data_IF_670912523547
#
_entry.id   IF_670912523547
#
_cell.length_a   1.000
_cell.length_b   1.000
_cell.length_c   1.000
_cell.angle_alpha   90.00
_cell.angle_beta   90.00
_cell.angle_gamma   90.00
#
_symmetry.space_group_name_H-M   'P 1'
#
loop_
_entity.id
_entity.type
_entity.pdbx_description
1 polymer ?
#
# COMPACT_ATOMS: atom_id res chain seq x y z
N UNK A 1 2.58 -59.84 5.77
CA UNK A 1 2.09 -58.28 5.80
C UNK A 1 3.21 -57.66 5.82
N UNK A 2 2.60 -56.20 5.37
CA UNK A 2 2.95 -55.16 5.08
C UNK A 2 4.17 -54.95 5.44
N UNK A 3 4.54 -54.17 3.71
CA UNK A 3 5.64 -53.07 3.69
C UNK A 3 5.94 -51.77 3.91
N UNK A 4 7.27 -51.72 4.76
CA UNK A 4 7.78 -50.56 5.18
C UNK A 4 8.57 -49.27 4.61
N UNK A 5 8.13 -48.61 4.31
CA UNK A 5 8.74 -47.67 2.81
C UNK A 5 9.51 -46.85 3.98
N UNK A 6 10.65 -46.71 4.24
CA UNK A 6 11.48 -45.25 4.76
C UNK A 6 11.59 -44.27 3.99
N UNK A 7 10.40 -43.62 3.64
CA UNK A 7 10.47 -42.05 3.05
C UNK A 7 11.22 -41.18 4.03
N UNK A 8 12.07 -41.19 4.35
CA UNK A 8 12.60 -40.23 4.92
C UNK A 8 12.27 -38.66 4.05
N UNK A 9 11.23 -37.73 3.81
CA UNK A 9 11.26 -36.65 3.40
C UNK A 9 12.08 -35.74 3.62
N UNK A 10 12.80 -35.72 3.25
CA UNK A 10 13.89 -34.41 2.70
C UNK A 10 12.89 -33.30 2.15
N UNK A 11 12.25 -32.63 2.90
CA UNK A 11 11.12 -31.16 2.49
C UNK A 11 11.28 -30.63 3.46
N UNK A 12 12.61 -30.15 4.07
CA UNK A 12 12.89 -28.67 5.15
C UNK A 12 14.01 -27.95 4.85
N UNK A 13 14.44 -28.23 3.14
CA UNK A 13 15.38 -27.20 2.13
C UNK A 13 14.77 -26.54 1.49
N UNK A 14 14.26 -25.06 1.40
CA UNK A 14 13.69 -24.58 0.25
C UNK A 14 12.36 -23.81 0.34
N UNK A 15 12.11 -23.33 1.54
CA UNK A 15 11.63 -22.01 1.68
C UNK A 15 12.16 -20.89 2.52
N UNK A 16 13.15 -20.68 2.61
CA UNK A 16 13.83 -19.44 2.24
C UNK A 16 13.45 -18.58 1.30
N UNK A 17 12.29 -18.03 1.54
CA UNK A 17 11.73 -17.14 0.62
C UNK A 17 12.34 -16.17 1.19
N UNK A 18 13.22 -15.35 -0.06
CA UNK A 18 14.29 -14.35 0.73
C UNK A 18 13.21 -13.33 1.13
N UNK A 19 13.39 -13.45 2.71
CA UNK A 19 12.94 -12.27 4.09
C UNK A 19 13.93 -11.24 3.53
N UNK A 20 13.73 -10.29 2.12
CA UNK A 20 14.32 -9.06 2.19
C UNK A 20 13.76 -8.42 3.51
N UNK A 21 15.06 -8.15 4.82
CA UNK A 21 14.80 -7.27 5.69
C UNK A 21 14.75 -6.05 5.13
N UNK A 22 14.00 -5.41 4.99
CA UNK A 22 14.03 -4.09 4.54
C UNK A 22 14.80 -3.09 5.49
N UNK A 23 14.74 -2.98 6.83
CA UNK A 23 15.22 -2.44 7.81
C UNK A 23 16.22 -1.36 7.54
N UNK A 24 16.70 -1.66 7.17
CA UNK A 24 17.84 -0.57 6.80
C UNK A 24 17.78 0.13 5.14
N UNK A 25 16.77 0.11 4.72
CA UNK A 25 16.45 1.05 3.42
C UNK A 25 15.97 2.09 3.83
N UNK A 26 15.90 3.10 2.72
CA UNK A 26 15.47 4.67 2.82
C UNK A 26 13.62 3.90 2.36
N UNK A 27 12.50 5.34 2.78
CA UNK A 27 11.76 4.73 2.00
C UNK A 27 11.29 4.77 0.50
N UNK A 28 12.20 5.63 0.23
CA UNK A 28 12.37 5.12 -1.63
C UNK A 28 13.01 3.97 -2.24
N UNK A 29 13.63 3.24 -1.50
CA UNK A 29 14.76 2.11 -1.77
C UNK A 29 13.76 1.24 -1.03
N UNK A 30 13.19 1.10 -0.38
CA UNK A 30 11.93 -0.05 -0.27
C UNK A 30 10.81 0.32 -1.11
N UNK A 31 10.24 1.22 -1.29
CA UNK A 31 9.27 1.25 -2.47
C UNK A 31 9.76 1.30 -3.73
N UNK A 32 10.84 0.98 -4.45
CA UNK A 32 11.52 0.90 -5.33
C UNK A 32 11.54 -0.74 -5.31
N UNK A 33 11.55 -1.37 -4.38
CA UNK A 33 12.20 -2.85 -4.45
C UNK A 33 10.90 -3.48 -3.78
N UNK A 34 9.37 -2.92 -3.63
CA UNK A 34 8.29 -3.45 -3.27
C UNK A 34 7.53 -4.36 -4.96
N UNK A 35 7.02 -5.15 -4.32
CA UNK A 35 6.14 -5.45 -5.56
C UNK A 35 5.07 -5.13 -6.08
N UNK A 36 5.24 -5.07 -7.29
CA UNK A 36 3.80 -4.00 -7.96
C UNK A 36 2.70 -4.17 -7.73
N UNK A 37 2.36 -5.76 -7.46
CA UNK A 37 1.10 -6.11 -6.97
C UNK A 37 0.59 -5.46 -5.90
N UNK A 38 1.89 -4.90 -4.48
CA UNK A 38 1.25 -4.97 -3.19
C UNK A 38 0.70 -3.74 -3.32
N UNK A 39 1.64 -2.89 -3.92
CA UNK A 39 1.27 -1.14 -3.44
C UNK A 39 2.14 -0.60 -5.04
N UNK A 40 1.39 0.74 -5.47
CA UNK A 40 1.73 1.14 -6.80
C UNK A 40 1.33 2.95 -6.56
N UNK A 41 2.28 3.95 -6.20
CA UNK A 41 1.42 5.27 -6.79
C UNK A 41 0.76 6.02 -8.09
N UNK A 42 -0.13 6.40 -7.72
CA UNK A 42 -0.61 6.92 -9.06
C UNK A 42 -0.11 7.62 -10.02
N UNK A 43 0.07 7.51 -11.26
CA UNK A 43 1.03 7.62 -12.41
C UNK A 43 0.44 9.11 -12.17
N UNK A 44 0.22 9.69 -12.06
CA UNK A 44 0.03 10.93 -12.58
C UNK A 44 -0.67 12.10 -10.97
N UNK A 45 -0.75 11.05 -9.43
CA UNK A 45 -0.31 11.61 -8.14
C UNK A 45 0.22 12.98 -8.25
N UNK A 46 -0.88 13.93 -7.39
CA UNK A 46 -0.54 15.49 -6.91
C UNK A 46 0.59 15.49 -5.98
N UNK A 47 0.38 14.30 -4.98
CA UNK A 47 1.06 14.25 -3.96
C UNK A 47 1.05 12.71 -3.78
N UNK A 48 2.79 12.44 -3.26
CA UNK A 48 3.15 11.20 -3.09
C UNK A 48 3.57 11.33 -1.59
N UNK A 49 3.56 10.51 -0.93
CA UNK A 49 4.34 10.52 0.59
C UNK A 49 4.59 9.35 1.08
N UNK A 50 5.80 9.32 1.12
CA UNK A 50 7.02 8.03 1.76
C UNK A 50 7.92 8.53 3.20
N UNK A 51 7.88 7.76 4.02
CA UNK A 51 7.72 7.91 5.13
C UNK A 51 8.05 6.25 5.92
N UNK A 52 9.29 6.75 6.70
CA UNK A 52 9.71 5.77 7.77
C UNK A 52 9.44 6.58 9.12
N UNK A 53 8.72 5.86 9.71
CA UNK A 53 7.73 6.19 11.30
C UNK A 53 7.94 5.01 11.81
N UNK A 54 8.27 5.29 13.34
CA UNK A 54 7.60 4.46 14.69
C UNK A 54 6.11 4.58 14.57
N UNK A 55 5.06 3.50 15.14
CA UNK A 55 4.06 3.70 15.14
C UNK A 55 3.26 4.25 16.27
N UNK A 56 3.34 5.09 16.95
CA UNK A 56 3.12 6.04 17.64
C UNK A 56 3.41 7.32 16.92
N UNK A 57 4.10 7.43 16.33
CA UNK A 57 4.13 8.67 14.80
C UNK A 57 3.26 8.44 13.89
N UNK A 58 2.71 7.45 13.26
CA UNK A 58 2.13 6.91 12.34
C UNK A 58 1.23 7.31 12.65
N UNK A 59 0.57 6.59 13.80
CA UNK A 59 -0.85 7.15 14.91
C UNK A 59 -1.03 7.90 14.67
N UNK A 60 -0.42 9.30 14.64
CA UNK A 60 -0.26 10.57 15.03
C UNK A 60 -0.41 11.02 13.70
N UNK A 61 -0.08 10.47 12.68
CA UNK A 61 0.21 11.27 11.29
C UNK A 61 -0.63 10.94 10.82
N UNK A 62 -1.97 10.04 10.88
CA UNK A 62 -2.64 9.50 10.57
C UNK A 62 -4.32 10.95 10.83
N UNK A 63 -3.95 11.33 12.21
CA UNK A 63 -4.70 12.37 12.39
C UNK A 63 -4.96 14.50 11.43
N UNK A 64 -3.26 13.88 11.40
CA UNK A 64 -3.00 15.18 10.48
C UNK A 64 -2.98 15.62 9.45
N UNK A 65 -2.41 14.26 8.43
CA UNK A 65 -2.61 14.16 7.44
C UNK A 65 -4.15 13.49 6.57
N UNK A 66 -5.12 14.50 6.28
CA UNK A 66 -6.03 13.96 5.33
C UNK A 66 -6.97 12.83 5.95
N UNK A 67 -7.35 12.19 7.13
CA UNK A 67 -8.58 11.62 7.47
C UNK A 67 -7.98 10.44 6.66
N UNK A 68 -6.80 9.49 7.16
CA UNK A 68 -6.81 8.17 7.11
C UNK A 68 -6.98 7.20 8.28
N UNK A 69 -8.07 6.57 8.27
CA UNK A 69 -8.46 5.58 9.29
C UNK A 69 -7.69 4.12 9.26
N UNK A 70 -6.66 4.60 10.04
CA UNK A 70 -6.01 3.25 10.59
C UNK A 70 -5.22 3.69 11.61
N UNK A 71 -5.08 2.34 12.59
CA UNK A 71 -4.46 2.64 13.41
C UNK A 71 -3.15 1.15 13.75
N UNK A 72 -2.19 1.53 13.80
CA UNK A 72 -1.52 0.37 14.12
C UNK A 72 -1.00 0.16 15.88
N UNK A 73 -1.01 -1.45 16.12
CA UNK A 73 -0.88 -1.88 17.49
C UNK A 73 0.16 -1.51 18.37
N UNK A 74 2.03 -1.69 17.24
CA UNK A 74 3.21 -1.78 18.25
C UNK A 74 3.20 -0.08 18.14
N UNK A 75 3.21 0.50 19.16
CA UNK A 75 3.78 2.13 19.13
C UNK A 75 5.59 2.42 18.79
N UNK A 76 6.02 1.52 19.64
CA UNK A 76 8.01 1.30 19.09
C UNK A 76 8.54 0.45 18.05
N UNK A 77 7.55 0.15 17.20
CA UNK A 77 7.80 -0.53 16.02
C UNK A 77 8.04 0.53 15.03
N UNK A 78 9.19 0.78 14.00
CA UNK A 78 8.90 0.76 12.77
C UNK A 78 7.96 0.48 11.76
N UNK A 79 7.80 1.31 10.80
CA UNK A 79 6.80 1.15 10.12
C UNK A 79 6.86 1.88 8.69
N UNK A 80 6.88 1.47 7.44
CA UNK A 80 7.19 2.41 5.98
C UNK A 80 5.75 2.82 5.64
N UNK A 81 4.78 3.87 5.38
CA UNK A 81 4.05 4.62 5.19
C UNK A 81 4.54 4.92 3.75
N UNK A 82 3.14 4.39 2.67
CA UNK A 82 3.26 5.03 1.79
C UNK A 82 1.90 5.89 1.75
N UNK A 83 1.81 6.98 0.88
CA UNK A 83 0.50 7.41 0.40
C UNK A 83 0.70 8.12 -1.16
N UNK A 84 -0.65 8.03 -1.68
CA UNK A 84 -0.68 8.54 -3.04
C UNK A 84 -2.11 9.25 -3.29
N UNK A 85 -2.26 10.53 -3.84
CA UNK A 85 -3.01 11.24 -3.76
C UNK A 85 -3.34 11.59 -4.91
N UNK A 86 -4.35 11.57 -5.63
CA UNK A 86 -4.95 12.26 -7.11
C UNK A 86 -6.08 13.52 -6.72
N UNK A 87 -5.83 14.30 -7.04
CA UNK A 87 -6.52 15.67 -7.37
C UNK A 87 -7.46 15.94 -8.53
N UNK A 88 -8.53 15.82 -8.84
CA UNK A 88 -9.01 15.97 -10.33
C UNK A 88 -9.95 17.12 -9.94
N UNK A 89 -10.38 17.88 -10.66
CA UNK A 89 -11.39 19.00 -11.05
C UNK A 89 -12.66 18.77 -10.03
N UNK A 90 -13.07 17.65 -9.72
CA UNK A 90 -14.29 16.97 -9.18
C UNK A 90 -13.82 16.22 -7.82
N UNK A 91 -12.85 15.72 -7.84
CA UNK A 91 -13.00 14.42 -6.43
C UNK A 91 -11.10 14.70 -6.31
N UNK A 92 -10.63 13.85 -5.03
CA UNK A 92 -10.10 13.83 -4.72
C UNK A 92 -9.79 12.03 -4.18
N UNK A 93 -8.99 11.49 -5.25
CA UNK A 93 -8.92 10.28 -4.79
C UNK A 93 -7.07 9.70 -4.05
N UNK A 94 -7.39 9.30 -3.04
CA UNK A 94 -7.03 8.75 -1.87
C UNK A 94 -6.28 7.30 -1.67
N UNK A 95 -5.06 6.81 -1.28
CA UNK A 95 -4.80 5.91 -1.43
C UNK A 95 -3.44 5.51 -0.64
N UNK A 96 -2.94 4.59 0.83
CA UNK A 96 -2.35 4.54 1.72
C UNK A 96 -1.74 2.71 1.23
N UNK A 97 -0.61 2.43 2.21
CA UNK A 97 -0.35 1.30 2.66
C UNK A 97 0.71 1.41 3.67
N UNK A 98 0.78 0.84 4.49
CA UNK A 98 1.58 0.49 5.61
C UNK A 98 2.15 -0.80 5.81
N UNK A 99 3.60 -1.03 5.83
CA UNK A 99 4.13 -1.90 5.94
C UNK A 99 5.55 -1.93 6.84
N UNK A 100 5.79 -3.55 7.81
CA UNK A 100 6.46 -3.71 8.42
C UNK A 100 7.96 -3.62 7.59
N UNK A 101 9.43 -3.80 8.35
CA UNK A 101 10.66 -3.46 8.18
C UNK A 101 11.11 -4.90 7.09
N UNK A 102 9.90 -5.75 7.30
CA UNK A 102 10.63 -7.16 6.69
C UNK A 102 9.46 -7.33 5.23
N UNK A 103 8.80 -5.97 5.25
CA UNK A 103 7.86 -5.94 4.03
C UNK A 103 6.64 -6.78 4.41
N UNK A 104 6.44 -7.37 5.31
CA UNK A 104 4.71 -7.62 5.25
C UNK A 104 3.80 -5.89 5.42
N UNK A 105 2.52 -6.18 4.75
CA UNK A 105 1.51 -5.56 4.84
C UNK A 105 1.01 -5.63 6.08
N UNK A 106 1.02 -4.40 6.61
CA UNK A 106 -0.17 -4.26 7.73
C UNK A 106 -1.03 -3.65 7.16
N UNK A 107 -1.07 -2.74 6.55
CA UNK A 107 -2.69 -2.06 6.42
C UNK A 107 -2.67 -1.51 5.23
N UNK A 108 -4.40 -1.08 4.76
CA UNK A 108 -3.88 -0.50 3.04
C UNK A 108 -5.85 0.11 3.28
N UNK A 109 -5.41 1.20 2.65
CA UNK A 109 -6.82 2.21 2.59
C UNK A 109 -6.62 2.40 1.24
N UNK A 110 -8.30 2.99 0.98
CA UNK A 110 -8.51 3.59 -0.33
C UNK A 110 -9.57 5.05 0.41
N UNK A 111 -9.78 5.46 -0.33
CA UNK A 111 -10.49 6.73 0.54
C UNK A 111 -11.04 7.81 -1.07
N UNK A 112 -12.03 7.72 -1.11
CA UNK A 112 -12.38 9.23 -2.53
C UNK A 112 -13.13 10.48 -1.51
N UNK A 113 -13.29 11.50 -2.10
CA UNK A 113 -13.96 12.37 -1.32
C UNK A 113 -14.01 13.50 -2.93
N UNK A 114 -15.35 13.64 -3.07
CA UNK A 114 -16.10 14.83 -3.73
C UNK A 114 -15.40 16.45 -3.09
N UNK A 115 -15.29 17.19 -4.09
CA UNK A 115 -15.26 18.43 -3.91
C UNK A 115 -16.37 19.35 -3.60
N UNK A 116 -16.21 20.35 -2.57
CA UNK A 116 -18.03 21.18 -1.75
C UNK A 116 -18.28 21.73 -3.12
N UNK A 117 -17.50 22.44 -4.34
CA UNK A 117 -17.85 23.11 -5.05
C UNK A 117 -18.04 22.16 -6.42
N UNK A 118 -18.01 20.79 -6.61
CA UNK A 118 -17.88 20.33 -7.74
C UNK A 118 -19.02 19.75 -8.71
N UNK A 119 -20.42 19.95 -8.05
CA UNK A 119 -21.69 19.72 -8.67
C UNK A 119 -21.38 18.35 -8.65
N UNK A 120 -20.65 17.65 -8.05
CA UNK A 120 -20.79 16.15 -8.33
C UNK A 120 -22.22 15.57 -7.84
N UNK A 121 -22.29 14.25 -8.76
CA UNK A 121 -23.73 13.92 -9.06
C UNK A 121 -23.33 12.17 -8.38
N UNK A 122 -22.72 11.82 -7.58
CA UNK A 122 -22.45 10.33 -7.72
C UNK A 122 -21.65 9.83 -8.59
N UNK A 123 -20.92 8.27 -7.75
CA UNK A 123 -20.28 7.33 -8.21
C UNK A 123 -21.09 6.11 -9.46
N UNK A 124 -20.88 6.41 -10.42
CA UNK A 124 -21.68 5.82 -11.77
C UNK A 124 -20.87 4.62 -11.57
N UNK A 125 -20.01 3.96 -11.23
CA UNK A 125 -19.84 2.77 -10.88
C UNK A 125 -19.07 2.53 -9.41
N UNK A 126 -19.23 0.89 -9.30
CA UNK A 126 -17.99 1.09 -8.19
C UNK A 126 -16.41 0.84 -9.28
N UNK A 127 -15.32 1.41 -8.78
CA UNK A 127 -14.40 1.84 -9.47
C UNK A 127 -13.74 0.96 -8.54
N UNK A 128 -13.32 -0.85 -9.36
CA UNK A 128 -12.20 -1.55 -8.72
C UNK A 128 -11.13 -0.99 -9.35
N UNK A 129 -10.41 -1.02 -8.66
CA UNK A 129 -8.76 -0.80 -8.23
C UNK A 129 -7.66 -0.93 -9.81
N UNK A 130 -8.57 -1.86 -10.97
CA UNK A 130 -8.15 -1.74 -12.12
C UNK A 130 -8.55 -1.12 -12.94
N UNK A 131 -9.57 -0.24 -13.21
CA UNK A 131 -10.15 0.99 -13.92
C UNK A 131 -9.02 2.25 -13.57
N UNK A 132 -8.35 2.77 -12.59
CA UNK A 132 -7.55 3.39 -12.83
C UNK A 132 -5.97 3.32 -12.64
N UNK A 133 -5.77 2.30 -13.18
CA UNK A 133 -4.49 1.34 -13.52
C UNK A 133 -4.61 2.16 -15.10
N UNK A 134 -5.46 1.63 -15.77
CA UNK A 134 -5.89 1.64 -17.29
C UNK A 134 -6.26 2.76 -17.96
N UNK A 135 -6.32 4.04 -17.23
CA UNK A 135 -6.63 5.33 -17.69
C UNK A 135 -6.01 5.98 -18.27
N UNK A 136 -4.32 5.31 -18.95
CA UNK A 136 -4.10 6.08 -20.27
C UNK A 136 -4.09 5.19 -21.31
N UNK A 137 -5.43 6.31 -22.46
CA UNK A 137 -5.54 5.66 -23.75
C UNK A 137 -6.69 5.86 -24.45
N UNK A 138 -7.42 6.73 -23.80
CA UNK A 138 -8.83 7.08 -24.72
C UNK A 138 -9.01 8.56 -24.22
N UNK A 139 -8.94 9.61 -23.41
CA UNK A 139 -9.20 10.77 -23.36
C UNK A 139 -8.08 11.64 -24.10
N UNK A 140 -7.32 11.51 -24.86
CA UNK A 140 -6.11 12.83 -25.82
C UNK A 140 -6.93 12.04 -27.67
N UNK A 141 -8.39 12.83 -27.82
CA UNK A 141 -8.78 13.56 -28.84
C UNK A 141 -9.77 13.53 -29.32
#
# INVERSE_FOLDING_TARGET
MKKGICILISCFLLSIGNMRVYAAYSPDEFYTNLDIHEYKEYTDATTNVRKRLLGKELNNFSKEFGDYSFTVDSPNEEYYFFASVLHTSQIIIKKYAIYTPEGKRVEFGFNRQAKKASGFKGWDKPLDDTELFNKRGKDIK
#
